data_IF_070955920170
#
_entry.id   IF_070955920170
#
_cell.length_a   1.000
_cell.length_b   1.000
_cell.length_c   1.000
_cell.angle_alpha   90.00
_cell.angle_beta   90.00
_cell.angle_gamma   90.00
#
_symmetry.space_group_name_H-M   'P 1'
#
loop_
_entity.id
_entity.type
_entity.pdbx_description
1 polymer ?
#
# COMPACT_ATOMS: atom_id res chain seq x y z
N UNK A 1 -7.45 -21.48 -13.33
CA UNK A 1 -6.51 -20.27 -12.76
C UNK A 1 -5.37 -20.33 -13.65
N UNK A 2 -5.65 -19.13 -14.21
CA UNK A 2 -4.47 -18.90 -15.20
C UNK A 2 -3.42 -18.80 -14.51
N UNK A 3 -2.20 -19.08 -14.89
CA UNK A 3 -0.60 -19.57 -14.18
C UNK A 3 -0.35 -18.04 -14.21
N UNK A 4 -0.08 -17.46 -13.00
CA UNK A 4 0.94 -16.29 -13.29
C UNK A 4 1.93 -16.69 -14.01
N UNK A 5 2.49 -15.85 -15.04
CA UNK A 5 3.72 -15.34 -15.65
C UNK A 5 4.42 -15.35 -14.89
N UNK A 6 5.73 -16.33 -15.53
CA UNK A 6 7.07 -16.15 -14.45
C UNK A 6 7.58 -14.58 -14.77
N UNK A 7 7.27 -13.71 -15.83
CA UNK A 7 8.00 -12.77 -15.97
C UNK A 7 6.99 -11.67 -14.51
N UNK A 8 5.69 -11.79 -14.20
CA UNK A 8 5.13 -11.16 -13.47
C UNK A 8 5.54 -11.49 -11.63
N UNK A 9 6.46 -12.83 -11.94
CA UNK A 9 6.32 -13.32 -10.78
C UNK A 9 8.02 -12.87 -10.51
N UNK A 10 8.93 -12.68 -11.52
CA UNK A 10 10.15 -12.34 -11.09
C UNK A 10 10.52 -10.65 -10.86
N UNK A 11 9.40 -9.63 -11.68
CA UNK A 11 9.23 -8.41 -11.88
C UNK A 11 8.47 -8.05 -10.20
N UNK A 12 7.89 -9.00 -9.43
CA UNK A 12 7.21 -8.65 -8.14
C UNK A 12 8.39 -9.05 -7.01
N UNK A 13 9.55 -9.73 -7.41
CA UNK A 13 10.59 -9.61 -6.30
C UNK A 13 11.89 -8.74 -7.17
N UNK A 14 11.53 -7.98 -8.28
CA UNK A 14 13.04 -6.68 -8.72
C UNK A 14 12.58 -5.46 -7.81
N UNK A 15 13.28 -4.15 -8.09
CA UNK A 15 13.67 -3.25 -7.03
C UNK A 15 12.20 -2.38 -7.70
N UNK A 16 11.55 -2.82 -8.59
CA UNK A 16 10.46 -1.33 -8.59
C UNK A 16 9.44 -1.84 -7.57
N UNK A 17 9.03 -1.03 -6.64
CA UNK A 17 8.47 -0.85 -6.02
C UNK A 17 6.65 -1.51 -6.13
N UNK A 18 6.26 -0.56 -7.68
CA UNK A 18 5.36 -0.80 -7.77
C UNK A 18 4.59 -2.32 -8.11
N UNK A 19 5.60 -3.35 -8.48
CA UNK A 19 5.10 -4.61 -9.49
C UNK A 19 5.59 -5.22 -7.97
N UNK A 20 6.26 -5.28 -6.75
CA UNK A 20 5.63 -5.79 -5.60
C UNK A 20 4.35 -5.15 -5.17
N UNK A 21 4.03 -3.94 -5.13
CA UNK A 21 2.89 -3.66 -4.55
C UNK A 21 1.66 -3.99 -5.39
N UNK A 22 1.82 -4.37 -6.65
CA UNK A 22 1.24 -5.32 -7.38
C UNK A 22 1.17 -6.98 -6.93
N UNK A 23 2.19 -7.34 -6.48
CA UNK A 23 2.07 -8.21 -6.30
C UNK A 23 1.04 -8.93 -4.77
N UNK A 24 1.29 -7.68 -3.97
CA UNK A 24 0.00 -7.64 -2.97
C UNK A 24 -1.38 -7.40 -3.11
N UNK A 25 -1.38 -6.96 -4.13
CA UNK A 25 -2.81 -6.14 -4.69
C UNK A 25 -3.81 -6.81 -5.83
N UNK A 26 -2.78 -7.82 -6.61
CA UNK A 26 -3.33 -8.00 -8.11
C UNK A 26 -4.65 -9.13 -8.02
N UNK A 27 -5.14 -9.33 -7.37
CA UNK A 27 -6.19 -10.11 -6.63
C UNK A 27 -7.22 -9.10 -6.76
N UNK A 28 -8.78 -9.62 -7.37
CA UNK A 28 -10.19 -8.36 -7.07
C UNK A 28 -10.29 -7.93 -6.05
N UNK A 29 -10.42 -9.39 -5.33
CA UNK A 29 -10.66 -9.07 -3.73
C UNK A 29 -10.41 -8.00 -2.54
N UNK A 30 -8.81 -7.95 -2.92
CA UNK A 30 -7.99 -7.08 -1.86
C UNK A 30 -8.53 -5.78 -1.66
N UNK A 31 -8.78 -5.33 -3.01
CA UNK A 31 -9.32 -3.83 -3.30
C UNK A 31 -10.41 -3.63 -2.16
N UNK A 32 -11.64 -5.08 -2.70
CA UNK A 32 -12.57 -4.83 -2.00
C UNK A 32 -13.08 -5.14 -0.38
N UNK A 33 -12.11 -5.85 -0.16
CA UNK A 33 -11.56 -5.73 1.50
C UNK A 33 -11.33 -4.52 2.36
N UNK A 34 -10.18 -3.75 1.77
CA UNK A 34 -9.89 -2.67 1.95
C UNK A 34 -10.89 -1.94 1.84
N UNK A 35 -12.23 -1.82 0.83
CA UNK A 35 -12.79 -0.88 0.74
C UNK A 35 -13.73 -1.26 2.32
N UNK A 36 -13.94 -2.21 2.10
CA UNK A 36 -14.75 -2.36 3.29
C UNK A 36 -14.22 -2.40 4.56
N UNK A 37 -12.68 -2.69 4.95
CA UNK A 37 -11.94 -2.17 6.28
C UNK A 37 -12.11 -0.76 6.99
N UNK A 38 -11.91 0.18 5.40
CA UNK A 38 -12.38 1.64 5.16
C UNK A 38 -13.31 2.06 5.69
N UNK A 39 -14.69 1.39 5.37
CA UNK A 39 -16.03 1.19 5.84
C UNK A 39 -16.28 1.19 7.30
N UNK A 40 -15.07 1.25 8.58
CA UNK A 40 -15.00 0.02 9.72
C UNK A 40 -15.85 -1.37 10.05
N UNK A 41 -15.77 -2.19 8.80
CA UNK A 41 -15.64 -3.75 9.34
C UNK A 41 -14.48 -4.07 9.45
N UNK A 42 -14.69 -5.23 10.43
CA UNK A 42 -13.25 -5.95 11.21
C UNK A 42 -13.40 -7.32 11.21
N UNK A 43 -14.69 -7.75 11.52
CA UNK A 43 -14.95 -9.60 11.80
C UNK A 43 -14.72 -9.92 9.80
N UNK A 44 -14.52 -11.03 9.97
CA UNK A 44 -14.84 -12.49 9.22
C UNK A 44 -16.06 -11.94 8.79
N UNK A 45 -17.34 -12.20 9.34
CA UNK A 45 -18.97 -12.15 9.12
C UNK A 45 -19.18 -10.91 8.54
N UNK A 46 -18.53 -9.81 8.79
CA UNK A 46 -18.84 -8.08 8.48
C UNK A 46 -18.50 -8.35 7.27
N UNK A 47 -17.16 -8.71 6.75
CA UNK A 47 -16.74 -9.23 5.01
C UNK A 47 -17.40 -9.92 4.46
N UNK A 48 -17.80 -11.52 4.82
CA UNK A 48 -18.79 -12.16 4.05
C UNK A 48 -20.08 -11.59 3.85
N UNK A 49 -20.35 -10.89 4.71
CA UNK A 49 -22.19 -10.20 4.46
C UNK A 49 -22.25 -9.54 3.52
N UNK A 50 -20.82 -8.09 3.61
CA UNK A 50 -21.09 -6.85 2.67
C UNK A 50 -20.07 -7.39 1.30
N UNK A 51 -19.53 -8.73 0.69
CA UNK A 51 -18.93 -9.22 -0.34
C UNK A 51 -20.00 -10.21 -0.62
N UNK A 52 -20.56 -11.43 -0.09
CA UNK A 52 -21.02 -12.03 -0.63
C UNK A 52 -20.01 -13.22 -1.51
N UNK A 53 -19.01 -13.00 -1.09
CA UNK A 53 -17.78 -14.23 -1.59
C UNK A 53 -17.71 -15.61 -0.69
N UNK A 54 -17.03 -16.28 -1.54
CA UNK A 54 -16.84 -17.72 -1.05
C UNK A 54 -16.04 -17.71 0.36
N UNK A 55 -16.00 -18.75 1.13
CA UNK A 55 -15.36 -18.39 2.25
C UNK A 55 -14.05 -18.93 2.35
N UNK A 56 -13.51 -19.71 1.54
CA UNK A 56 -11.94 -20.07 1.50
C UNK A 56 -11.44 -18.84 0.57
N UNK A 57 -11.88 -18.58 -0.19
CA UNK A 57 -11.84 -17.20 -1.06
C UNK A 57 -11.36 -16.01 -0.09
N UNK A 58 -12.89 -15.81 0.69
CA UNK A 58 -12.31 -14.69 1.90
C UNK A 58 -11.17 -14.71 2.67
N UNK A 59 -11.35 -16.35 3.53
CA UNK A 59 -10.24 -16.04 4.18
C UNK A 59 -8.71 -16.63 3.86
N UNK A 60 -8.40 -16.90 2.46
CA UNK A 60 -7.40 -17.45 1.48
C UNK A 60 -6.44 -15.28 1.06
N UNK A 61 -7.64 -14.26 1.55
CA UNK A 61 -7.19 -13.45 0.89
C UNK A 61 -7.13 -12.32 2.09
N UNK A 62 -8.00 -12.75 3.24
CA UNK A 62 -7.30 -12.12 4.65
C UNK A 62 -6.11 -12.40 5.06
N UNK A 63 -5.75 -13.57 5.08
CA UNK A 63 -4.78 -14.17 5.05
C UNK A 63 -3.33 -13.59 4.51
N UNK A 64 -3.30 -13.77 2.95
CA UNK A 64 -3.02 -13.25 2.31
C UNK A 64 -2.01 -11.34 2.72
N UNK A 65 -3.68 -10.44 3.18
CA UNK A 65 -3.29 -9.01 3.50
C UNK A 65 -2.30 -9.00 4.96
N UNK A 66 -2.72 -10.27 5.93
CA UNK A 66 -2.31 -10.21 7.06
C UNK A 66 -0.81 -10.67 6.81
N UNK A 67 -0.40 -11.62 5.99
CA UNK A 67 0.90 -12.08 5.53
C UNK A 67 2.11 -10.77 5.05
N UNK A 68 1.22 -9.56 4.30
CA UNK A 68 1.62 -8.94 3.48
C UNK A 68 2.22 -7.63 4.50
N UNK A 69 1.83 -7.85 5.70
CA UNK A 69 1.81 -6.50 7.02
C UNK A 69 0.67 -5.13 6.29
N UNK A 70 -0.29 -5.53 5.17
CA UNK A 70 -1.03 -4.56 5.11
C UNK A 70 -2.40 -4.66 6.25
N UNK A 71 -2.73 -6.00 6.84
CA UNK A 71 -3.50 -6.10 8.22
C UNK A 71 -3.07 -7.16 8.78
N UNK A 72 -3.54 -6.67 10.00
CA UNK A 72 -3.38 -7.60 11.20
C UNK A 72 -4.47 -8.25 12.18
N UNK A 73 -4.22 -9.30 12.84
CA UNK A 73 -5.43 -9.76 13.24
C UNK A 73 -5.07 -9.49 14.87
N UNK A 74 -6.31 -8.98 15.46
CA UNK A 74 -6.45 -8.93 16.75
C UNK A 74 -7.65 -9.74 17.55
N UNK A 75 -7.25 -9.84 18.98
CA UNK A 75 -8.40 -10.54 19.25
C UNK A 75 -9.23 -9.48 19.49
N UNK A 76 -11.02 -9.43 18.87
CA UNK A 76 -12.19 -9.16 19.53
C UNK A 76 -12.86 -9.99 20.48
N UNK A 77 -13.13 -8.91 21.83
CA UNK A 77 -14.81 -10.06 22.14
C UNK A 77 -15.62 -8.90 22.59
N UNK A 78 -16.66 -9.41 21.74
CA UNK A 78 -17.93 -8.70 22.39
C UNK A 78 -18.30 -9.39 23.65
N UNK A 79 -18.82 -8.39 24.78
CA UNK A 79 -19.24 -9.22 26.00
C UNK A 79 -20.78 -10.16 26.05
N UNK A 80 -20.00 -11.36 26.18
CA UNK A 80 -20.81 -12.31 25.92
C UNK A 80 -20.96 -13.13 24.90
N UNK A 81 -20.15 -13.23 23.80
CA UNK A 81 -19.71 -14.00 22.68
C UNK A 81 -17.73 -14.62 23.10
N UNK A 82 -18.16 -15.93 22.22
CA UNK A 82 -17.32 -16.50 22.35
C UNK A 82 -15.93 -15.43 21.42
N UNK A 83 -14.74 -15.26 22.05
CA UNK A 83 -13.10 -14.96 21.53
C UNK A 83 -13.44 -15.28 19.77
N UNK A 84 -13.36 -13.98 19.18
CA UNK A 84 -13.26 -13.73 17.56
C UNK A 84 -12.37 -12.90 17.00
N UNK A 85 -11.52 -13.78 16.12
CA UNK A 85 -10.62 -12.24 15.74
C UNK A 85 -11.32 -11.12 14.79
N UNK A 86 -10.58 -10.18 14.71
CA UNK A 86 -10.83 -9.21 14.16
C UNK A 86 -9.52 -8.65 13.08
N UNK A 87 -9.78 -7.64 12.31
CA UNK A 87 -8.77 -7.57 10.82
C UNK A 87 -8.29 -5.82 11.14
N UNK A 88 -7.64 -5.67 11.76
CA UNK A 88 -7.32 -4.09 11.66
C UNK A 88 -6.10 -3.44 10.61
N UNK A 89 -6.15 -2.74 9.93
CA UNK A 89 -5.41 -1.88 9.17
C UNK A 89 -4.03 -1.41 9.69
N UNK A 90 -2.74 -2.04 9.26
CA UNK A 90 -1.51 -1.54 9.67
C UNK A 90 -1.58 -0.25 9.21
N UNK A 91 -0.65 0.77 9.78
CA UNK A 91 -0.03 2.23 9.22
C UNK A 91 0.53 1.65 7.43
N UNK A 92 1.05 0.53 7.48
CA UNK A 92 0.93 0.36 5.73
C UNK A 92 0.02 0.32 4.95
N UNK A 93 -1.14 0.02 5.64
CA UNK A 93 -2.54 -0.49 5.16
C UNK A 93 -3.33 0.45 5.04
N UNK A 94 -2.97 1.48 5.88
CA UNK A 94 -4.06 2.61 5.97
C UNK A 94 -3.75 3.46 4.91
N UNK A 95 -2.07 3.35 4.25
CA UNK A 95 -1.76 4.55 3.38
C UNK A 95 -2.52 3.78 2.15
N UNK A 96 -2.84 2.64 1.85
CA UNK A 96 -3.15 2.10 0.77
C UNK A 96 -5.01 2.98 0.32
N UNK A 97 -5.24 3.44 1.39
CA UNK A 97 -6.63 4.37 1.72
C UNK A 97 -6.48 5.64 -0.20
N UNK A 98 -5.31 5.97 -0.07
CA UNK A 98 -4.85 6.69 -1.35
C UNK A 98 -5.13 5.95 -2.63
N UNK A 99 -4.63 4.91 -2.64
CA UNK A 99 -4.37 4.23 -4.16
C UNK A 99 -5.65 3.92 -4.36
N UNK A 100 -6.63 3.28 -3.50
CA UNK A 100 -7.81 2.75 -3.19
C UNK A 100 -8.96 4.04 -4.07
N UNK A 101 -8.48 5.13 -2.99
CA UNK A 101 -9.64 6.29 -3.67
C UNK A 101 -9.23 6.97 -5.28
N UNK A 102 -8.02 6.49 -5.61
CA UNK A 102 -7.32 7.17 -7.11
C UNK A 102 -8.77 6.00 -7.79
N UNK A 103 -8.20 4.63 -7.66
CA UNK A 103 -8.78 3.41 -8.22
C UNK A 103 -10.13 3.93 -8.49
N UNK A 104 -10.86 4.06 -7.33
CA UNK A 104 -12.41 4.64 -7.41
C UNK A 104 -12.64 5.75 -7.91
N UNK A 105 -12.41 7.26 -8.19
CA UNK A 105 -12.19 8.24 -8.86
C UNK A 105 -12.09 7.62 -10.43
N UNK A 106 -11.26 6.77 -10.63
CA UNK A 106 -10.98 6.29 -12.07
C UNK A 106 -12.32 5.38 -12.33
N UNK A 107 -12.78 4.57 -11.51
CA UNK A 107 -14.04 3.43 -11.64
C UNK A 107 -15.00 4.51 -11.78
N UNK A 108 -15.64 5.59 -11.37
CA UNK A 108 -16.39 6.44 -11.63
C UNK A 108 -16.77 6.83 -12.38
N UNK A 109 -15.81 7.64 -13.23
CA UNK A 109 -15.46 8.62 -14.83
C UNK A 109 -16.13 7.74 -15.58
N UNK A 110 -15.34 6.51 -15.79
CA UNK A 110 -15.04 5.33 -17.08
C UNK A 110 -15.70 3.95 -16.71
N UNK A 111 -15.92 3.22 -15.67
CA UNK A 111 -16.81 2.29 -15.31
C UNK A 111 -17.92 1.80 -14.96
N UNK A 112 -18.48 3.37 -14.26
CA UNK A 112 -19.60 2.96 -13.82
C UNK A 112 -20.93 2.91 -14.83
N UNK A 113 -21.57 2.32 -14.69
CA UNK A 113 -22.71 1.94 -15.12
C UNK A 113 -23.69 2.90 -14.83
N UNK A 114 -24.59 3.23 -15.49
CA UNK A 114 -25.86 3.82 -15.93
C UNK A 114 -26.92 3.51 -14.26
N UNK A 115 -27.55 4.58 -13.51
CA UNK A 115 -28.09 4.06 -12.49
C UNK A 115 -27.44 3.48 -11.07
N UNK A 116 -25.98 3.19 -11.57
CA UNK A 116 -24.81 2.18 -9.89
C UNK A 116 -24.62 3.76 -8.79
N UNK A 117 -24.96 3.05 -7.65
CA UNK A 117 -24.49 3.69 -6.95
C UNK A 117 -23.47 4.39 -6.70
N UNK A 118 -22.91 5.71 -6.52
CA UNK A 118 -21.70 6.25 -6.28
C UNK A 118 -21.39 6.30 -5.03
N UNK A 119 -19.53 6.25 -4.82
CA UNK A 119 -19.11 7.06 -3.22
C UNK A 119 -18.26 7.88 -3.40
N UNK A 120 -19.19 8.64 -2.43
CA UNK A 120 -18.66 9.98 -1.85
C UNK A 120 -17.68 9.71 -0.87
N UNK A 121 -16.57 10.24 -1.62
CA UNK A 121 -15.31 10.16 -0.83
C UNK A 121 -15.08 11.83 0.38
N UNK A 122 -14.67 11.68 1.78
CA UNK A 122 -15.15 12.61 2.41
C UNK A 122 -14.06 12.62 3.73
N UNK A 123 -14.01 13.81 3.82
CA UNK A 123 -12.70 13.81 5.36
C UNK A 123 -13.40 13.41 6.63
N UNK A 124 -13.10 14.00 7.55
CA UNK A 124 -13.76 13.55 8.90
C UNK A 124 -14.99 15.22 9.16
N UNK A 125 -14.69 16.04 8.53
CA UNK A 125 -15.88 16.45 8.68
C UNK A 125 -17.01 16.90 7.30
N UNK A 126 -16.89 15.99 6.67
CA UNK A 126 -18.24 15.07 5.75
C UNK A 126 -17.81 16.19 4.73
N UNK A 127 -16.35 16.82 4.31
CA UNK A 127 -16.52 17.43 3.40
C UNK A 127 -15.92 16.61 2.28
N UNK A 128 -16.17 16.89 0.68
CA UNK A 128 -16.10 15.84 -0.36
C UNK A 128 -14.47 16.24 -0.48
N UNK A 129 -14.12 15.48 -0.55
CA UNK A 129 -11.95 15.19 -0.91
C UNK A 129 -12.70 14.24 -2.21
N UNK A 130 -10.79 14.46 -3.29
CA UNK A 130 -10.22 13.45 -3.71
C UNK A 130 -9.15 13.36 -3.65
N UNK A 131 -8.64 12.05 -4.59
CA UNK A 131 -7.13 12.41 -5.12
C UNK A 131 -6.59 13.18 -6.08
N UNK A 132 -5.44 13.39 -5.54
CA UNK A 132 -4.65 14.70 -6.76
C UNK A 132 -3.25 14.72 -6.53
N UNK A 133 -2.60 14.93 -7.16
CA UNK A 133 -0.98 15.45 -7.47
C UNK A 133 -1.40 16.60 -6.99
N UNK A 134 0.03 16.86 -5.94
CA UNK A 134 0.47 18.00 -5.17
C UNK A 134 1.57 18.07 -5.71
N UNK A 135 2.19 19.78 -5.84
CA UNK A 135 4.05 19.88 -5.81
C UNK A 135 3.97 19.99 -4.55
N UNK A 136 5.15 20.81 -4.07
CA UNK A 136 5.93 21.09 -2.76
C UNK A 136 4.99 21.80 -1.96
N UNK A 137 4.97 23.24 -2.91
CA UNK A 137 3.98 23.49 -2.15
C UNK A 137 2.53 23.41 -1.60
N UNK A 138 1.79 22.37 -1.83
CA UNK A 138 0.66 21.77 -2.26
C UNK A 138 -0.57 22.43 -3.66
N UNK A 139 -0.12 23.27 -4.54
CA UNK A 139 -0.16 23.51 -5.87
C UNK A 139 -0.59 22.11 -6.55
N UNK A 140 -1.67 22.45 -6.54
CA UNK A 140 -2.60 20.79 -7.75
C UNK A 140 -2.14 20.61 -9.51
N UNK A 141 -1.34 20.09 -9.68
CA UNK A 141 -0.64 18.96 -10.24
C UNK A 141 -1.71 18.98 -11.12
N UNK A 142 -1.98 19.03 -12.46
CA UNK A 142 -2.82 18.30 -13.71
C UNK A 142 -2.48 16.76 -13.92
N UNK A 143 -3.19 15.53 -14.18
CA UNK A 143 -2.81 14.64 -14.39
C UNK A 143 -1.66 14.74 -15.77
N UNK A 144 -2.05 15.56 -16.79
CA UNK A 144 -1.31 15.65 -17.80
C UNK A 144 -0.38 16.09 -18.21
N UNK A 145 0.21 16.90 -16.38
CA UNK A 145 1.55 17.48 -16.55
C UNK A 145 2.13 16.30 -15.25
N UNK A 146 2.03 15.43 -15.50
CA UNK A 146 2.60 14.50 -14.70
C UNK A 146 3.36 13.15 -15.53
N UNK A 147 4.64 13.11 -15.52
CA UNK A 147 5.35 12.25 -16.06
C UNK A 147 5.96 11.49 -14.92
N UNK A 148 5.61 10.28 -15.42
CA UNK A 148 6.56 9.09 -15.20
C UNK A 148 8.47 9.12 -15.26
N UNK A 149 9.09 9.54 -14.85
CA UNK A 149 10.54 9.20 -15.24
C UNK A 149 11.01 8.45 -14.58
N UNK A 150 11.82 7.07 -15.09
CA UNK A 150 12.94 6.41 -14.63
C UNK A 150 13.84 6.57 -13.98
N UNK A 151 13.94 6.49 -12.65
CA UNK A 151 15.41 6.72 -11.79
C UNK A 151 16.06 5.51 -11.35
N UNK A 152 17.16 5.10 -11.99
CA UNK A 152 18.19 4.47 -11.05
C UNK A 152 18.12 4.57 -9.60
N UNK A 153 18.10 3.88 -8.90
CA UNK A 153 18.74 4.01 -7.80
C UNK A 153 19.78 3.13 -7.76
N UNK A 154 21.00 4.07 -7.43
CA UNK A 154 22.35 3.52 -7.20
C UNK A 154 21.83 2.54 -5.70
N UNK A 155 22.25 1.33 -5.81
CA UNK A 155 22.38 0.29 -4.59
C UNK A 155 23.50 0.41 -3.41
N UNK A 156 22.74 0.45 -2.35
CA UNK A 156 23.11 1.38 -1.03
C UNK A 156 23.89 0.89 -0.90
N UNK A 157 24.88 -0.22 -1.89
CA UNK A 157 26.13 -1.14 -1.27
C UNK A 157 27.46 -0.02 -1.27
N UNK A 158 27.08 1.39 -2.36
CA UNK A 158 28.31 1.73 -2.87
C UNK A 158 28.90 3.21 -2.21
N UNK A 159 27.78 3.08 -1.16
CA UNK A 159 28.06 4.47 -0.18
C UNK A 159 29.29 4.54 0.76
N UNK A 160 28.96 3.55 1.73
CA UNK A 160 30.29 2.77 2.17
C UNK A 160 31.50 2.60 2.07
N UNK A 161 31.95 2.01 0.67
CA UNK A 161 33.13 1.76 0.49
C UNK A 161 33.71 3.15 0.11
N UNK A 162 33.09 4.44 -0.10
CA UNK A 162 33.98 5.44 0.03
C UNK A 162 34.49 6.35 1.37
N UNK A 163 33.69 5.60 1.89
CA UNK A 163 34.05 6.29 3.55
C UNK A 163 35.31 6.15 4.05
N UNK A 164 35.18 4.94 3.97
CA UNK A 164 36.96 3.82 4.55
C UNK A 164 37.92 4.30 3.76
N UNK A 165 38.57 4.70 2.48
CA UNK A 165 39.34 5.27 1.52
C UNK A 165 39.97 6.31 2.04
N UNK A 166 39.44 7.33 3.20
CA UNK A 166 40.24 8.64 3.36
C UNK A 166 40.66 8.55 4.81
N UNK A 167 40.63 7.44 5.43
CA UNK A 167 40.99 7.28 6.77
C UNK A 167 42.32 6.26 7.18
N UNK A 168 43.10 7.44 6.40
CA UNK A 168 44.90 6.38 7.00
C UNK A 168 45.77 7.08 6.25
N UNK A 169 46.47 8.18 6.56
CA UNK A 169 47.48 8.72 6.44
C UNK A 169 47.96 9.87 7.45
N UNK A 170 48.20 9.41 8.97
CA UNK A 170 48.95 10.89 9.28
C UNK A 170 49.57 10.18 10.93
N UNK A 171 50.47 9.75 10.72
CA UNK A 171 51.40 9.73 11.67
C UNK A 171 53.06 9.86 11.56
N UNK A 172 53.28 10.79 12.43
CA UNK A 172 54.61 10.66 13.02
C UNK A 172 54.98 12.01 12.40
N UNK A 173 56.06 13.01 13.39
CA UNK A 173 56.74 13.85 13.69
C UNK A 173 56.94 15.05 13.63
N UNK A 174 56.26 15.25 15.27
CA UNK A 174 57.74 15.63 16.07
C UNK A 174 58.03 17.08 15.90
N UNK A 175 57.54 17.78 16.80
CA UNK A 175 58.56 19.20 17.52
C UNK A 175 59.94 18.85 17.54
N UNK A 176 61.12 19.62 17.23
CA UNK A 176 61.73 20.05 18.07
C UNK A 176 62.51 21.47 17.61
N UNK A 177 62.98 22.37 18.60
CA UNK A 177 63.09 23.36 18.83
C UNK A 177 64.31 24.23 17.39
N UNK A 178 64.83 25.32 17.31
CA UNK A 178 65.12 26.31 18.56
C UNK A 178 64.76 27.84 17.61
#
# INVERSE_FOLDING_TARGET
>A
MPRRSPALVTAAHGPCGLARSVGVLSDPWSFLILREVFRGRRTFSEFREALGIATDVLAARLQALVDSGVLTRVPYHRPGDRAREAYEPTPAGVDLKLPLVALMQWGEAHTRGEGSPGTVITDAAGVSVRAVFTGPAGAHVPVTEVELRPVRVASAETADARADAHGGDAHGGALDAD
#
